data_IF_599900584656
#
_entry.id   IF_599900584656
#
_cell.length_a   1.000
_cell.length_b   1.000
_cell.length_c   1.000
_cell.angle_alpha   90.00
_cell.angle_beta   90.00
_cell.angle_gamma   90.00
#
_symmetry.space_group_name_H-M   'P 1'
#
loop_
_entity.id
_entity.type
_entity.pdbx_description
1 polymer ?
#
# COMPACT_ATOMS: atom_id res chain seq x y z
N UNK A 1 3.92 -9.17 -7.57
CA UNK A 1 3.77 -10.40 -8.70
C UNK A 1 4.75 -11.57 -8.07
N UNK A 2 4.63 -12.68 -8.00
CA UNK A 2 4.81 -13.94 -7.48
C UNK A 2 4.92 -15.17 -9.03
N UNK A 3 5.05 -14.60 -10.03
CA UNK A 3 5.02 -15.89 -11.17
C UNK A 3 6.40 -16.71 -11.10
N UNK A 4 5.60 -18.00 -10.86
CA UNK A 4 6.83 -19.15 -10.72
C UNK A 4 6.65 -19.76 -12.75
N UNK A 5 7.79 -19.51 -13.24
CA UNK A 5 8.25 -20.33 -14.31
C UNK A 5 8.70 -21.61 -14.59
N UNK A 6 8.10 -22.49 -15.35
CA UNK A 6 9.11 -23.57 -15.71
C UNK A 6 9.88 -23.55 -16.69
N UNK A 7 10.89 -23.74 -16.71
CA UNK A 7 12.15 -23.85 -17.58
C UNK A 7 12.38 -25.19 -18.66
N UNK A 8 12.68 -24.70 -19.89
CA UNK A 8 12.51 -25.97 -20.88
C UNK A 8 13.53 -27.31 -20.29
N UNK A 9 14.63 -26.58 -19.43
CA UNK A 9 15.47 -27.92 -18.89
C UNK A 9 14.79 -27.99 -17.08
N UNK A 10 13.24 -28.00 -17.21
CA UNK A 10 12.93 -28.62 -16.16
C UNK A 10 13.37 -27.82 -14.68
N UNK A 11 14.11 -26.63 -14.31
CA UNK A 11 14.28 -25.85 -13.52
C UNK A 11 13.04 -24.85 -13.44
N UNK A 12 12.72 -24.37 -12.42
CA UNK A 12 11.51 -23.12 -12.12
C UNK A 12 12.71 -22.05 -11.76
N UNK A 13 11.86 -20.63 -12.48
CA UNK A 13 12.07 -19.71 -11.94
C UNK A 13 11.11 -18.53 -11.51
N UNK A 14 11.93 -17.68 -11.29
CA UNK A 14 11.31 -16.25 -10.42
C UNK A 14 11.60 -14.96 -11.35
N UNK A 15 11.02 -14.00 -11.50
CA UNK A 15 11.53 -12.77 -11.73
C UNK A 15 10.93 -12.09 -10.95
N UNK A 16 11.50 -10.93 -9.90
CA UNK A 16 11.34 -10.19 -9.15
C UNK A 16 12.14 -8.88 -8.51
N UNK A 17 11.67 -7.64 -7.70
CA UNK A 17 12.30 -6.50 -8.00
C UNK A 17 13.29 -6.46 -6.80
N UNK A 18 14.40 -5.98 -6.37
CA UNK A 18 14.97 -5.23 -5.85
C UNK A 18 15.23 -4.00 -5.29
N UNK A 19 15.16 -3.34 -5.03
CA UNK A 19 15.22 -1.86 -4.88
C UNK A 19 14.80 -1.26 -7.09
N UNK A 20 15.85 -0.49 -7.82
CA UNK A 20 16.44 -0.21 -8.52
C UNK A 20 16.36 -1.46 -9.57
N UNK A 21 16.30 -2.82 -9.27
CA UNK A 21 17.17 -4.20 -10.17
C UNK A 21 15.99 -5.13 -10.21
N UNK A 22 15.78 -5.61 -11.54
CA UNK A 22 15.05 -6.67 -12.12
C UNK A 22 16.04 -8.02 -11.80
N UNK A 23 15.77 -8.88 -11.21
CA UNK A 23 16.35 -10.14 -10.55
C UNK A 23 15.70 -11.27 -11.11
N UNK A 24 16.46 -12.20 -12.26
CA UNK A 24 15.97 -13.76 -12.15
C UNK A 24 16.71 -14.39 -11.04
N UNK A 25 15.63 -15.41 -10.58
CA UNK A 25 16.18 -16.13 -9.70
C UNK A 25 16.20 -17.58 -10.56
N UNK A 26 16.55 -18.56 -10.33
CA UNK A 26 16.04 -20.04 -10.81
C UNK A 26 16.42 -21.10 -9.83
N UNK A 27 15.91 -22.05 -10.00
CA UNK A 27 15.30 -22.90 -8.94
C UNK A 27 15.34 -24.43 -9.39
N UNK A 28 16.22 -25.78 -9.23
CA UNK A 28 16.73 -25.60 -7.64
C UNK A 28 18.20 -24.66 -6.88
N UNK A 29 18.36 -23.48 -5.95
CA UNK A 29 19.36 -23.11 -6.09
C UNK A 29 20.52 -24.64 -5.36
N UNK A 30 21.51 -24.93 -6.76
CA UNK A 30 22.46 -25.60 -6.31
C UNK A 30 23.59 -24.65 -6.16
N UNK A 31 24.65 -25.35 -5.14
CA UNK A 31 25.76 -24.30 -4.66
C UNK A 31 26.33 -23.47 -6.36
N UNK A 32 26.40 -22.69 -6.07
CA UNK A 32 26.50 -21.51 -7.08
C UNK A 32 25.50 -20.75 -7.57
N UNK A 33 24.12 -20.77 -7.34
CA UNK A 33 22.81 -19.90 -7.98
C UNK A 33 23.26 -19.00 -7.84
N UNK A 34 22.73 -19.11 -9.35
CA UNK A 34 22.74 -18.30 -10.41
C UNK A 34 21.67 -16.96 -10.26
N UNK A 35 21.76 -16.20 -9.68
CA UNK A 35 20.80 -15.07 -9.35
C UNK A 35 22.14 -13.96 -10.49
N UNK A 36 20.40 -13.53 -11.15
CA UNK A 36 20.97 -12.74 -12.45
C UNK A 36 20.10 -10.97 -12.32
N UNK A 37 21.21 -10.34 -12.24
CA UNK A 37 20.69 -8.97 -12.10
C UNK A 37 20.23 -8.98 -14.03
N UNK A 38 18.99 -8.63 -14.51
CA UNK A 38 18.31 -8.81 -15.34
C UNK A 38 18.32 -7.12 -16.32
N UNK A 39 18.40 -6.16 -15.29
CA UNK A 39 18.11 -4.53 -15.54
C UNK A 39 18.93 -4.13 -14.40
N UNK A 40 18.68 -2.66 -14.24
CA UNK A 40 19.58 -1.70 -12.84
C UNK A 40 18.82 -0.42 -13.23
N UNK A 41 17.80 -0.42 -14.02
CA UNK A 41 17.09 0.88 -14.11
C UNK A 41 15.96 0.60 -13.81
N UNK A 42 15.08 0.03 -13.08
CA UNK A 42 13.67 -0.54 -12.40
C UNK A 42 13.07 0.66 -12.31
N UNK A 43 12.00 1.55 -11.97
CA UNK A 43 11.48 2.15 -11.27
C UNK A 43 9.86 1.54 -10.34
N UNK A 44 8.96 0.86 -11.74
CA UNK A 44 7.43 0.48 -11.35
C UNK A 44 7.11 -0.75 -12.34
N UNK A 45 6.08 -1.22 -11.85
CA UNK A 45 4.87 -2.33 -12.75
C UNK A 45 6.07 -3.00 -13.74
N UNK A 46 6.84 -3.72 -12.72
CA UNK A 46 7.24 -5.27 -13.00
C UNK A 46 5.72 -6.13 -13.73
N UNK A 47 5.98 -6.84 -14.96
CA UNK A 47 4.62 -7.81 -15.33
C UNK A 47 6.01 -8.89 -16.03
N UNK A 48 5.46 -9.85 -15.71
CA UNK A 48 6.43 -10.66 -16.82
C UNK A 48 5.46 -12.22 -17.11
N UNK A 49 5.19 -12.92 -18.50
CA UNK A 49 4.75 -14.17 -18.94
C UNK A 49 5.72 -14.75 -19.49
N UNK A 50 5.30 -16.65 -19.92
CA UNK A 50 6.05 -17.11 -20.59
C UNK A 50 5.48 -17.23 -21.81
N UNK A 51 6.05 -17.24 -22.80
CA UNK A 51 5.34 -17.63 -24.52
C UNK A 51 6.51 -18.34 -25.43
N UNK A 52 6.11 -19.38 -25.83
CA UNK A 52 6.52 -20.16 -26.41
C UNK A 52 8.00 -20.54 -25.91
N UNK A 53 8.11 -20.63 -24.72
CA UNK A 53 9.18 -21.44 -23.97
C UNK A 53 10.36 -20.32 -23.11
N UNK A 54 10.10 -19.26 -23.60
CA UNK A 54 10.85 -17.99 -23.66
C UNK A 54 9.99 -16.87 -22.49
N UNK A 55 10.72 -16.19 -21.40
CA UNK A 55 10.11 -15.42 -20.02
C UNK A 55 10.44 -13.93 -20.66
N UNK A 56 8.98 -13.49 -21.23
CA UNK A 56 9.15 -11.90 -21.49
C UNK A 56 8.78 -11.47 -20.41
N UNK A 57 9.07 -9.84 -20.29
CA UNK A 57 8.65 -9.23 -18.96
C UNK A 57 9.06 -7.77 -19.51
N UNK A 58 7.86 -6.74 -18.54
CA UNK A 58 7.61 -5.49 -19.31
C UNK A 58 7.88 -4.43 -17.90
N UNK A 59 8.42 -3.49 -18.21
CA UNK A 59 8.41 -2.75 -16.42
C UNK A 59 8.31 -1.36 -17.18
N UNK A 60 8.58 -0.17 -16.09
CA UNK A 60 8.54 1.50 -16.12
C UNK A 60 9.90 1.70 -15.68
N UNK A 61 10.83 2.11 -16.30
CA UNK A 61 12.64 2.51 -16.20
C UNK A 61 12.12 3.46 -15.16
N UNK A 62 13.58 3.92 -14.63
CA UNK A 62 13.58 5.49 -14.58
C UNK A 62 13.59 6.37 -15.21
N UNK A 63 13.28 6.22 -16.50
CA UNK A 63 13.33 7.85 -16.92
C UNK A 63 11.67 7.63 -17.81
N UNK A 64 10.96 6.82 -17.15
CA UNK A 64 9.35 6.80 -17.18
C UNK A 64 8.84 6.55 -18.40
N UNK A 65 9.79 5.56 -19.28
CA UNK A 65 9.34 4.44 -20.22
C UNK A 65 8.98 3.22 -20.30
N UNK A 66 8.31 2.98 -21.08
CA UNK A 66 8.09 1.55 -20.84
C UNK A 66 9.10 0.63 -21.32
N UNK A 67 10.05 -0.30 -20.93
CA UNK A 67 10.84 -1.40 -21.66
C UNK A 67 9.87 -2.84 -21.72
N UNK A 68 10.00 -3.66 -22.53
CA UNK A 68 10.12 -4.56 -23.19
C UNK A 68 11.29 -5.42 -23.14
N UNK A 69 11.44 -6.80 -22.51
CA UNK A 69 12.86 -7.53 -23.07
C UNK A 69 12.53 -9.12 -22.67
N UNK A 70 12.64 -10.02 -23.52
CA UNK A 70 13.01 -11.11 -23.36
C UNK A 70 14.21 -12.27 -23.08
N UNK A 71 14.38 -12.83 -22.04
CA UNK A 71 15.18 -13.50 -21.05
C UNK A 71 16.17 -14.58 -22.52
N UNK A 72 17.50 -13.95 -22.65
CA UNK A 72 18.06 -14.78 -22.94
C UNK A 72 17.53 -14.34 -25.07
N UNK A 73 16.35 -13.82 -25.32
CA UNK A 73 16.23 -13.89 -26.80
C UNK A 73 15.43 -12.52 -26.78
N UNK A 74 15.41 -11.80 -28.46
CA UNK A 74 15.01 -10.93 -28.93
C UNK A 74 16.26 -9.10 -28.32
N UNK A 75 15.57 -8.54 -29.10
CA UNK A 75 15.90 -6.99 -28.95
C UNK A 75 14.98 -6.21 -27.61
N UNK A 76 16.20 -5.70 -26.64
CA UNK A 76 14.92 -4.84 -25.77
C UNK A 76 14.17 -3.70 -27.00
N UNK A 77 12.96 -3.61 -26.98
CA UNK A 77 12.40 -2.59 -27.15
C UNK A 77 11.60 -1.37 -25.82
N UNK A 78 11.94 -0.34 -25.99
CA UNK A 78 11.70 0.75 -25.50
C UNK A 78 11.00 1.82 -25.91
N UNK A 79 9.70 1.59 -25.42
CA UNK A 79 8.27 2.53 -25.98
C UNK A 79 8.46 3.91 -25.29
N UNK A 80 9.42 4.92 -26.64
CA UNK A 80 9.00 5.98 -25.94
C UNK A 80 7.98 6.81 -25.12
N UNK A 81 8.21 7.53 -24.37
CA UNK A 81 7.00 8.42 -23.48
C UNK A 81 7.64 10.03 -24.13
N UNK A 82 7.28 10.13 -25.03
CA UNK A 82 7.62 11.55 -26.18
C UNK A 82 6.29 12.42 -24.87
N UNK A 83 7.02 13.87 -23.91
CA UNK A 83 7.97 14.08 -23.91
C UNK A 83 7.44 15.12 -22.98
N UNK A 84 8.40 15.72 -22.54
CA UNK A 84 8.62 17.20 -21.83
C UNK A 84 7.39 18.18 -22.05
N UNK A 85 6.12 18.22 -21.77
CA UNK A 85 5.29 19.66 -21.13
C UNK A 85 6.04 20.36 -19.58
N UNK A 86 6.41 21.25 -19.84
CA UNK A 86 6.59 22.05 -19.02
C UNK A 86 5.29 22.02 -17.67
N UNK A 87 6.05 22.24 -16.46
CA UNK A 87 5.12 22.19 -15.17
C UNK A 87 3.48 21.83 -14.96
N UNK A 88 2.89 21.31 -15.81
CA UNK A 88 1.13 20.51 -15.66
C UNK A 88 1.05 19.65 -16.40
N UNK A 89 0.42 18.83 -15.82
CA UNK A 89 0.24 17.30 -16.41
C UNK A 89 0.78 15.98 -17.55
N UNK A 90 1.70 15.31 -16.64
CA UNK A 90 2.55 14.67 -16.75
C UNK A 90 1.62 13.25 -17.55
N UNK A 91 2.10 12.72 -18.46
CA UNK A 91 1.68 12.08 -19.35
C UNK A 91 2.13 10.80 -18.53
N UNK A 92 1.38 9.91 -17.71
CA UNK A 92 1.49 8.72 -16.95
C UNK A 92 1.30 7.38 -17.44
N UNK A 93 2.06 6.68 -17.77
CA UNK A 93 1.54 5.36 -17.77
C UNK A 93 1.74 4.64 -16.51
N UNK A 94 0.87 3.61 -16.42
CA UNK A 94 1.08 2.71 -14.89
C UNK A 94 0.13 1.38 -15.55
N UNK A 95 0.33 0.93 -14.59
CA UNK A 95 -0.40 -0.46 -14.53
C UNK A 95 0.28 -1.44 -15.57
N UNK A 96 1.05 -1.51 -16.07
CA UNK A 96 1.43 -2.78 -16.97
C UNK A 96 0.96 -4.12 -16.77
N UNK A 97 0.59 -4.94 -17.95
CA UNK A 97 -0.11 -6.02 -17.49
C UNK A 97 0.43 -6.54 -18.70
N UNK A 98 1.51 -7.71 -19.06
CA UNK A 98 1.85 -8.32 -20.31
C UNK A 98 0.92 -9.46 -20.27
N UNK A 99 0.47 -9.89 -21.65
CA UNK A 99 -0.39 -11.08 -21.28
C UNK A 99 -0.27 -11.56 -23.08
N UNK A 100 -0.16 -13.14 -22.70
CA UNK A 100 0.06 -13.76 -24.48
C UNK A 100 -1.61 -14.60 -24.47
N UNK A 101 -2.31 -14.07 -25.59
CA UNK A 101 -3.24 -14.40 -25.99
C UNK A 101 -3.97 -14.07 -28.04
N UNK A 102 -4.31 -15.16 -28.12
CA UNK A 102 -4.59 -15.23 -29.90
C UNK A 102 -3.57 -16.15 -30.64
N UNK A 103 -2.54 -16.43 -30.03
CA UNK A 103 -0.85 -16.91 -30.29
C UNK A 103 -0.43 -15.75 -30.64
N UNK A 104 -0.32 -14.01 -29.93
CA UNK A 104 0.52 -13.32 -29.76
C UNK A 104 0.84 -12.69 -28.32
N UNK A 105 1.66 -11.94 -28.16
CA UNK A 105 1.87 -10.89 -27.22
C UNK A 105 1.40 -9.62 -27.18
N UNK A 106 0.79 -9.14 -25.92
CA UNK A 106 0.29 -7.94 -25.58
C UNK A 106 0.32 -7.07 -24.79
N UNK A 107 0.80 -6.16 -24.46
CA UNK A 107 1.00 -5.11 -23.30
C UNK A 107 0.07 -4.41 -23.33
N UNK A 108 -1.03 -4.72 -21.75
CA UNK A 108 -1.83 -3.61 -21.90
C UNK A 108 -1.26 -2.57 -20.87
N UNK A 109 -1.86 -0.93 -21.06
CA UNK A 109 -1.44 -0.03 -20.40
C UNK A 109 -2.06 0.90 -20.02
N UNK A 110 -2.58 1.48 -19.11
CA UNK A 110 -3.09 2.79 -18.55
C UNK A 110 -2.48 4.00 -18.61
N UNK A 111 -2.85 4.77 -19.96
CA UNK A 111 -2.32 6.15 -20.00
C UNK A 111 -3.42 7.17 -19.68
N UNK A 112 -2.88 8.76 -19.08
CA UNK A 112 -4.03 9.41 -19.09
C UNK A 112 -2.99 10.59 -20.58
N UNK A 113 -4.14 10.91 -21.38
CA UNK A 113 -4.15 11.61 -21.99
C UNK A 113 -4.57 13.01 -22.05
N UNK A 114 -3.81 14.37 -21.57
CA UNK A 114 -3.48 15.37 -21.41
C UNK A 114 -4.67 16.54 -22.30
N UNK A 115 -4.63 15.99 -23.62
CA UNK A 115 -4.85 17.12 -24.78
C UNK A 115 -6.30 16.71 -24.35
N UNK A 116 -6.67 15.25 -24.51
CA UNK A 116 -8.59 14.65 -25.16
C UNK A 116 -8.86 14.78 -23.35
N UNK A 117 -8.22 15.22 -22.01
CA UNK A 117 -8.47 14.91 -20.93
C UNK A 117 -9.33 14.16 -20.26
N UNK A 118 -8.36 12.38 -20.98
CA UNK A 118 -9.02 11.34 -21.09
C UNK A 118 -8.20 10.05 -20.84
N UNK A 119 -8.91 8.76 -19.71
CA UNK A 119 -8.04 7.95 -19.29
C UNK A 119 -8.45 6.61 -20.52
N UNK A 120 -7.22 6.42 -21.15
CA UNK A 120 -6.87 4.78 -21.75
C UNK A 120 -6.24 4.25 -21.02
N UNK A 121 -6.97 2.50 -21.94
CA UNK A 121 -6.64 1.37 -21.51
C UNK A 121 -5.67 1.02 -23.06
N UNK A 122 -4.61 0.50 -23.23
CA UNK A 122 -4.48 0.83 -24.48
C UNK A 122 -3.36 -1.18 -24.57
N UNK A 123 -3.72 -1.61 -25.90
CA UNK A 123 -3.73 -3.13 -26.04
C UNK A 123 -2.06 -2.67 -27.09
N UNK A 124 -0.52 -2.92 -26.45
CA UNK A 124 0.27 -2.26 -27.66
C UNK A 124 1.10 -4.13 -27.65
N UNK A 125 1.22 -4.18 -28.98
CA UNK A 125 1.84 -5.51 -29.53
C UNK A 125 3.72 -4.98 -29.46
N UNK A 126 4.27 -6.13 -28.55
CA UNK A 126 5.76 -5.61 -28.19
C UNK A 126 6.41 -5.76 -29.57
N UNK A 127 6.20 -7.02 -30.66
CA UNK A 127 6.42 -7.33 -32.01
C UNK A 127 6.06 -6.23 -32.92
N UNK A 128 4.81 -5.75 -32.68
CA UNK A 128 4.37 -4.95 -34.23
C UNK A 128 3.65 -3.52 -34.04
N UNK A 129 4.35 -2.48 -34.31
CA UNK A 129 4.31 -1.28 -33.66
C UNK A 129 2.74 -0.62 -34.35
N UNK A 130 2.80 -1.06 -35.24
CA UNK A 130 1.28 -1.31 -36.21
C UNK A 130 -0.14 -1.61 -35.80
N UNK A 131 0.59 -2.82 -35.28
CA UNK A 131 -0.79 -2.83 -33.85
C UNK A 131 -0.64 -2.72 -32.40
N UNK A 132 -1.50 -1.56 -32.49
CA UNK A 132 -1.79 -1.05 -31.25
C UNK A 132 -3.42 -0.60 -31.09
N UNK A 133 -4.11 -0.67 -30.64
CA UNK A 133 -5.52 -0.34 -30.02
C UNK A 133 -5.84 0.16 -29.06
N UNK A 134 -6.59 1.04 -29.12
CA UNK A 134 -8.05 1.40 -27.86
C UNK A 134 -8.50 0.51 -27.73
N UNK A 135 -8.84 -0.26 -25.61
CA UNK A 135 -9.29 -1.50 -25.19
C UNK A 135 -10.89 -0.25 -25.02
N UNK A 136 -10.34 1.13 -24.48
CA UNK A 136 -11.38 1.56 -23.51
C UNK A 136 -10.87 2.93 -23.61
N UNK A 137 -11.68 3.56 -23.43
CA UNK A 137 -11.51 5.19 -23.00
C UNK A 137 -12.86 6.11 -22.44
N UNK A 138 -11.93 6.34 -21.07
CA UNK A 138 -13.01 6.95 -20.18
C UNK A 138 -12.65 8.66 -19.63
N UNK A 139 -13.23 9.27 -19.43
CA UNK A 139 -13.26 10.97 -18.54
C UNK A 139 -12.88 10.71 -17.36
N UNK A 140 -13.16 9.74 -16.78
CA UNK A 140 -13.00 9.06 -15.04
C UNK A 140 -11.74 8.36 -14.93
N UNK A 141 -10.45 8.51 -13.91
CA UNK A 141 -9.94 7.35 -13.92
C UNK A 141 -10.34 6.19 -13.47
N UNK A 142 -9.82 4.59 -14.10
CA UNK A 142 -10.39 3.81 -13.55
C UNK A 142 -8.87 2.68 -13.32
N UNK A 143 -9.55 1.48 -12.48
CA UNK A 143 -8.48 0.46 -12.24
C UNK A 143 -8.98 -0.51 -12.94
N UNK A 144 -8.14 -1.89 -13.30
CA UNK A 144 -8.17 -2.72 -14.53
C UNK A 144 -7.20 -3.63 -13.80
N UNK A 145 -7.87 -4.63 -14.05
CA UNK A 145 -6.88 -6.37 -14.20
C UNK A 145 -7.06 -7.34 -15.18
N UNK A 146 -6.12 -7.63 -15.77
CA UNK A 146 -6.27 -8.59 -16.76
C UNK A 146 -6.15 -10.23 -16.08
N UNK A 147 -6.67 -11.51 -16.29
CA UNK A 147 -6.26 -12.54 -16.06
C UNK A 147 -6.92 -13.71 -17.39
N UNK A 148 -6.52 -14.95 -16.85
CA UNK A 148 -7.47 -15.71 -17.18
C UNK A 148 -8.40 -16.25 -16.70
N UNK A 149 -9.99 -17.11 -17.34
CA UNK A 149 -10.71 -17.41 -16.30
C UNK A 149 -11.39 -19.02 -17.62
N UNK A 150 -11.20 -19.79 -17.52
CA UNK A 150 -11.45 -20.84 -17.73
C UNK A 150 -10.78 -21.35 -19.44
N UNK A 151 -9.73 -20.68 -19.55
CA UNK A 151 -8.71 -20.52 -20.62
C UNK A 151 -9.17 -19.18 -21.88
N UNK A 152 -10.20 -18.42 -21.50
CA UNK A 152 -10.47 -16.95 -22.26
C UNK A 152 -9.58 -15.70 -21.37
N UNK A 153 -8.86 -15.00 -21.82
CA UNK A 153 -8.19 -14.28 -21.18
C UNK A 153 -9.36 -12.65 -21.09
N UNK A 154 -9.52 -12.36 -20.21
CA UNK A 154 -10.68 -11.42 -19.26
C UNK A 154 -9.72 -10.14 -19.04
N UNK A 155 -10.25 -9.14 -19.09
CA UNK A 155 -9.63 -7.75 -18.76
C UNK A 155 -11.05 -7.12 -17.89
N UNK A 156 -11.18 -7.03 -16.83
CA UNK A 156 -11.86 -6.51 -15.79
C UNK A 156 -11.52 -4.89 -15.27
N UNK A 157 -12.74 -3.69 -15.90
CA UNK A 157 -12.21 -2.22 -15.75
C UNK A 157 -13.11 -2.13 -14.58
N UNK A 158 -12.49 -1.03 -13.06
CA UNK A 158 -13.34 -0.63 -12.45
C UNK A 158 -13.46 0.98 -12.34
N UNK A 159 -14.21 1.27 -12.96
CA UNK A 159 -14.76 2.65 -12.76
C UNK A 159 -15.55 3.52 -11.64
N UNK A 160 -15.32 3.85 -10.54
CA UNK A 160 -15.85 3.85 -9.56
C UNK A 160 -16.90 2.92 -8.91
N UNK A 161 -18.07 2.85 -8.65
CA UNK A 161 -19.02 1.74 -8.64
C UNK A 161 -19.31 0.63 -10.16
N UNK A 162 -19.03 1.20 -10.62
CA UNK A 162 -18.68 0.26 -12.42
C UNK A 162 -17.42 -0.73 -12.54
N UNK A 163 -18.05 -2.27 -12.92
CA UNK A 163 -17.13 -3.25 -13.01
C UNK A 163 -17.75 -3.80 -14.44
N UNK A 164 -16.78 -3.88 -15.46
CA UNK A 164 -17.00 -4.58 -16.37
C UNK A 164 -16.19 -5.03 -16.65
N UNK A 165 -16.67 -6.23 -18.18
CA UNK A 165 -15.45 -7.14 -18.32
C UNK A 165 -15.55 -7.45 -19.40
N UNK A 166 -13.71 -7.17 -20.31
CA UNK A 166 -13.59 -7.30 -21.53
C UNK A 166 -13.16 -8.98 -21.77
N UNK A 167 -13.60 -9.32 -22.94
CA UNK A 167 -13.30 -10.58 -22.94
C UNK A 167 -12.39 -10.40 -24.49
N UNK A 168 -11.33 -11.28 -24.87
CA UNK A 168 -10.74 -11.86 -26.25
C UNK A 168 -11.39 -11.87 -27.11
N UNK A 169 -12.03 -11.59 -28.39
CA UNK A 169 -12.85 -12.30 -29.32
C UNK A 169 -11.90 -11.36 -30.85
N UNK A 170 -11.93 -12.18 -31.24
CA UNK A 170 -11.51 -12.14 -33.45
C UNK A 170 -10.55 -10.72 -33.41
N UNK A 171 -9.26 -10.94 -32.25
CA UNK A 171 -8.38 -9.89 -32.10
C UNK A 171 -8.03 -9.01 -31.67
N UNK A 172 -9.04 -8.66 -30.81
CA UNK A 172 -9.72 -7.77 -29.93
C UNK A 172 -10.08 -7.76 -28.56
N UNK A 173 -9.86 -7.12 -27.88
CA UNK A 173 -11.03 -7.37 -26.55
C UNK A 173 -12.30 -6.51 -26.69
N UNK A 174 -13.39 -7.25 -26.04
CA UNK A 174 -14.94 -6.47 -26.50
C UNK A 174 -15.64 -6.74 -25.06
N UNK A 175 -16.11 -5.79 -24.88
CA UNK A 175 -17.08 -5.78 -23.69
C UNK A 175 -18.22 -7.03 -23.27
N UNK A 176 -17.95 -7.91 -23.09
CA UNK A 176 -18.59 -8.97 -22.60
C UNK A 176 -20.08 -8.75 -21.61
N UNK A 177 -20.79 -9.10 -22.62
CA UNK A 177 -22.67 -8.74 -21.80
C UNK A 177 -23.08 -10.29 -21.85
N UNK A 178 -22.58 -11.04 -21.09
CA UNK A 178 -23.79 -12.29 -20.43
C UNK A 178 -24.34 -12.19 -19.04
N UNK A 179 -26.00 -12.23 -19.06
CA UNK A 179 -26.85 -11.88 -18.21
C UNK A 179 -26.44 -12.56 -17.05
N UNK A 180 -25.82 -13.88 -17.56
CA UNK A 180 -25.56 -14.59 -16.03
C UNK A 180 -23.97 -13.46 -15.35
N UNK A 181 -23.09 -13.31 -16.03
CA UNK A 181 -22.28 -12.34 -15.21
C UNK A 181 -22.58 -11.61 -14.76
N UNK A 182 -23.36 -10.67 -15.76
CA UNK A 182 -24.02 -9.48 -15.32
C UNK A 182 -24.80 -9.47 -13.51
N UNK A 183 -25.38 -10.79 -13.47
CA UNK A 183 -25.59 -10.79 -12.42
C UNK A 183 -24.76 -11.44 -11.57
N UNK A 184 -23.97 -11.84 -11.48
CA UNK A 184 -22.47 -11.98 -10.76
C UNK A 184 -22.08 -10.50 -9.95
N UNK A 185 -21.99 -9.31 -11.59
CA UNK A 185 -21.64 -8.30 -11.16
C UNK A 185 -22.37 -7.48 -10.39
N UNK A 186 -23.37 -8.07 -10.70
CA UNK A 186 -24.30 -6.98 -9.96
C UNK A 186 -24.19 -7.06 -8.11
N UNK A 187 -24.01 -8.53 -8.06
CA UNK A 187 -23.81 -9.16 -6.62
C UNK A 187 -22.28 -8.56 -5.90
N UNK A 188 -21.31 -8.65 -7.12
CA UNK A 188 -20.17 -7.80 -6.38
C UNK A 188 -20.49 -6.94 -6.03
N UNK A 189 -21.05 -5.89 -7.14
CA UNK A 189 -21.35 -3.94 -6.93
C UNK A 189 -22.13 -3.84 -5.78
N UNK A 190 -23.08 -4.86 -5.28
CA UNK A 190 -24.21 -4.78 -3.78
C UNK A 190 -23.56 -4.95 -3.05
N UNK A 191 -22.29 -6.26 -3.05
CA UNK A 191 -21.72 -6.44 -1.66
C UNK A 191 -20.39 -5.33 -1.59
N UNK A 192 -20.09 -4.88 -2.81
CA UNK A 192 -19.08 -3.61 -2.84
C UNK A 192 -19.80 -2.37 -2.15
N UNK A 193 -20.89 -2.14 -2.09
CA UNK A 193 -21.66 -1.50 -1.80
C UNK A 193 -21.77 -1.22 -0.35
N UNK A 194 -22.29 -2.47 0.03
CA UNK A 194 -22.37 -2.68 1.70
C UNK A 194 -21.30 -2.30 2.43
N UNK A 195 -20.20 -3.09 1.69
CA UNK A 195 -18.70 -3.12 2.55
C UNK A 195 -18.16 -1.74 2.84
N UNK A 196 -18.48 -0.47 1.96
CA UNK A 196 -18.20 0.98 1.77
C UNK A 196 -18.87 1.41 2.72
N UNK A 197 -20.24 1.38 2.66
CA UNK A 197 -21.51 2.01 3.72
C UNK A 197 -21.10 1.63 4.92
N UNK A 198 -20.79 -0.02 5.49
CA UNK A 198 -20.00 -0.47 6.85
C UNK A 198 -18.84 -0.02 7.28
N UNK A 199 -17.80 0.51 6.26
CA UNK A 199 -16.58 0.79 6.62
C UNK A 199 -16.73 2.60 6.75
N UNK A 200 -17.67 3.45 6.73
CA UNK A 200 -18.48 4.55 6.62
C UNK A 200 -19.12 4.83 8.22
N UNK A 201 -20.25 3.86 8.46
CA UNK A 201 -20.77 3.68 9.98
C UNK A 201 -19.45 3.24 10.77
N UNK A 202 -18.62 2.11 10.53
CA UNK A 202 -17.38 2.08 11.75
C UNK A 202 -16.73 2.77 12.05
N UNK A 203 -16.18 3.74 10.60
CA UNK A 203 -15.48 5.36 10.96
C UNK A 203 -16.09 6.70 11.73
N UNK A 204 -18.07 5.96 11.40
CA UNK A 204 -18.25 7.19 12.20
C UNK A 204 -18.72 7.02 13.86
N UNK A 205 -18.57 5.38 13.91
CA UNK A 205 -18.72 4.89 15.57
C UNK A 205 -17.25 5.07 15.58
N UNK A 206 -16.32 4.62 15.46
CA UNK A 206 -15.20 5.27 15.89
C UNK A 206 -15.06 6.65 16.48
N UNK A 207 -15.35 7.64 15.38
CA UNK A 207 -14.94 8.86 15.77
C UNK A 207 -15.84 9.39 17.13
N UNK A 208 -17.03 8.74 16.84
CA UNK A 208 -17.82 9.07 18.36
C UNK A 208 -17.43 8.44 19.88
N UNK A 209 -16.76 7.26 19.02
CA UNK A 209 -15.68 6.76 20.40
C UNK A 209 -14.50 7.71 20.72
N UNK A 210 -14.00 8.11 19.68
CA UNK A 210 -12.49 8.64 20.24
C UNK A 210 -13.01 10.12 21.11
N UNK A 211 -13.92 10.91 20.84
CA UNK A 211 -14.81 12.03 21.18
C UNK A 211 -15.23 11.92 22.57
N UNK A 212 -15.91 10.57 22.88
CA UNK A 212 -16.33 10.21 24.18
C UNK A 212 -14.66 10.03 24.73
N UNK A 213 -13.61 9.39 24.46
CA UNK A 213 -12.56 8.87 25.39
C UNK A 213 -11.79 9.96 25.53
N UNK A 214 -11.65 11.03 24.54
CA UNK A 214 -11.33 12.60 24.95
C UNK A 214 -12.07 13.28 25.77
N UNK A 215 -13.24 13.02 26.03
CA UNK A 215 -13.98 13.79 26.90
C UNK A 215 -13.95 13.30 28.60
N UNK A 216 -13.73 12.36 28.60
CA UNK A 216 -13.34 10.66 30.20
C UNK A 216 -12.18 11.40 30.16
N UNK A 217 -10.61 11.57 29.21
CA UNK A 217 -9.48 12.01 30.09
C UNK A 217 -9.58 13.01 30.11
N UNK A 218 -10.14 14.23 29.70
CA UNK A 218 -10.03 15.60 30.29
C UNK A 218 -11.00 15.71 31.54
N UNK A 219 -11.46 14.62 31.74
CA UNK A 219 -12.59 14.54 33.10
C UNK A 219 -11.25 14.19 34.20
N UNK A 220 -10.83 13.17 33.78
CA UNK A 220 -9.58 12.29 34.08
C UNK A 220 -8.69 13.17 34.96
N UNK A 221 -8.21 13.93 33.73
CA UNK A 221 -7.03 15.07 33.89
C UNK A 221 -7.41 15.78 35.10
N UNK A 222 -8.37 16.74 34.85
CA UNK A 222 -8.95 18.25 35.91
C UNK A 222 -8.89 17.20 37.42
N UNK A 223 -9.42 15.78 37.60
CA UNK A 223 -9.49 15.08 38.72
C UNK A 223 -8.32 14.78 39.31
N UNK A 224 -7.19 14.58 38.61
CA UNK A 224 -5.53 13.94 38.54
C UNK A 224 -5.18 15.26 39.37
N UNK A 225 -5.57 16.77 38.80
CA UNK A 225 -5.04 17.95 39.27
C UNK A 225 -5.23 17.95 39.91
N UNK A 226 -6.81 18.01 41.06
CA UNK A 226 -6.98 18.74 42.24
C UNK A 226 -6.42 17.65 42.79
N UNK A 227 -6.75 16.59 43.07
CA UNK A 227 -5.74 15.30 43.52
C UNK A 227 -4.49 15.95 44.18
N UNK A 228 -3.47 15.90 43.53
CA UNK A 228 -2.35 16.84 43.46
C UNK A 228 -1.92 18.03 44.03
N UNK A 229 -2.97 19.20 43.66
CA UNK A 229 -3.08 19.99 44.53
C UNK A 229 -3.57 19.91 45.94
N UNK A 230 -4.35 18.62 46.67
CA UNK A 230 -4.57 18.65 47.41
C UNK A 230 -3.85 17.54 48.23
N UNK A 231 -3.15 16.89 47.40
CA UNK A 231 -1.82 16.25 48.09
C UNK A 231 -0.35 17.03 48.35
N UNK A 232 -0.08 18.01 47.96
CA UNK A 232 0.43 19.23 47.92
C UNK A 232 0.50 20.03 49.34
N UNK A 233 -0.78 20.48 49.53
CA UNK A 233 -1.44 21.19 50.69
C UNK A 233 -1.78 20.45 51.75
N UNK A 234 -1.69 19.34 51.44
CA UNK A 234 -1.16 18.16 52.64
C UNK A 234 0.15 18.06 53.31
N UNK A 235 1.20 18.00 52.12
CA UNK A 235 2.59 18.00 52.61
C UNK A 235 2.84 19.04 53.17
N UNK A 236 2.45 20.41 53.13
CA UNK A 236 2.89 21.71 53.20
C UNK A 236 2.49 21.44 54.98
N UNK A 237 1.09 21.15 55.26
CA UNK A 237 0.60 21.53 56.53
C UNK A 237 1.62 20.12 57.49
N UNK A 238 2.07 18.89 56.56
CA UNK A 238 2.75 17.90 57.32
C UNK A 238 4.11 18.55 57.71
N UNK A 239 4.84 19.27 56.58
CA UNK A 239 5.88 20.19 56.96
C UNK A 239 5.90 20.95 58.06
N UNK A 240 5.04 21.64 58.32
CA UNK A 240 4.69 22.96 59.13
C UNK A 240 4.50 22.17 60.69
N UNK A 241 3.75 21.21 60.66
CA UNK A 241 3.66 20.55 61.81
C UNK A 241 4.92 19.64 62.41
N UNK A 242 5.94 19.21 61.59
CA UNK A 242 7.19 18.57 61.74
C UNK A 242 7.86 19.68 61.87
N UNK A 243 7.85 20.99 61.72
CA UNK A 243 8.55 22.10 62.40
C UNK A 243 8.45 22.35 63.55
N UNK A 244 7.26 22.23 63.91
CA UNK A 244 6.51 23.05 65.17
C UNK A 244 7.19 21.88 66.46
N UNK A 245 7.18 20.29 66.07
CA UNK A 245 7.16 19.30 67.18
C UNK A 245 8.89 19.79 67.15
N UNK A 246 9.59 19.70 66.24
CA UNK A 246 11.48 19.67 66.16
C UNK A 246 11.37 21.15 66.90
N UNK A 247 10.64 22.59 66.80
CA UNK A 247 11.16 23.33 68.14
C UNK A 247 10.22 23.13 69.03
N UNK A 248 9.18 22.28 69.53
CA UNK A 248 8.98 21.46 70.51
C UNK A 248 9.60 20.92 71.67
N UNK A 249 10.74 19.73 70.63
CA UNK A 249 11.57 19.00 71.11
C UNK A 249 12.42 19.79 71.70
N UNK A 250 13.11 20.75 70.86
CA UNK A 250 14.26 22.13 71.16
C UNK A 250 14.14 22.85 72.74
N UNK A 251 12.66 23.00 73.06
CA UNK A 251 12.56 23.88 73.88
C UNK A 251 12.05 23.03 74.95
N UNK A 252 11.93 21.38 74.88
CA UNK A 252 11.60 20.94 75.93
C UNK A 252 13.37 20.23 76.62
N UNK A 253 14.48 20.74 75.09
CA UNK A 253 15.95 19.94 75.89
C UNK A 253 16.25 21.16 76.01
N UNK A 254 16.18 22.41 76.11
CA UNK A 254 16.48 23.64 76.71
C UNK A 254 15.59 23.90 78.02
N UNK A 255 14.78 23.57 78.10
CA UNK A 255 14.17 23.17 79.38
C UNK A 255 15.04 22.58 80.57
N UNK A 256 15.19 20.95 79.92
CA UNK A 256 15.72 20.36 80.54
C UNK A 256 17.34 20.40 81.05
N UNK A 257 18.33 20.94 80.08
CA UNK A 257 19.21 21.59 80.23
C UNK A 257 19.71 23.11 81.19
N UNK A 258 18.62 24.21 81.42
CA UNK A 258 18.40 24.92 82.07
C UNK A 258 17.67 24.84 83.61
N UNK A 259 17.13 23.78 83.59
CA UNK A 259 16.73 23.38 85.10
C UNK A 259 16.43 21.93 85.23
N UNK A 260 17.14 20.85 84.73
CA UNK A 260 17.02 19.36 84.60
C UNK A 260 18.02 19.27 85.85
N UNK A 261 18.83 20.11 86.42
CA UNK A 261 20.05 19.88 87.53
C UNK A 261 19.04 19.32 88.81
N UNK A 262 19.56 17.73 88.87
CA UNK A 262 19.14 17.10 90.05
C UNK A 262 17.71 17.31 90.92
N UNK A 263 16.54 16.85 90.95
CA UNK A 263 15.49 16.56 92.13
C UNK A 263 15.24 15.30 92.50
N UNK A 264 16.62 14.82 93.35
CA UNK A 264 15.59 13.49 93.89
C UNK A 264 14.44 14.06 94.79
N UNK A 265 13.38 13.62 94.32
CA UNK A 265 12.15 13.52 95.48
C UNK A 265 11.06 12.33 95.04
N UNK A 266 11.33 11.33 95.52
CA UNK A 266 10.72 10.49 96.69
C UNK A 266 9.01 10.54 96.35
N UNK A 267 8.95 9.05 96.15
CA UNK A 267 7.45 9.12 96.44
C UNK A 267 6.53 8.93 95.36
#
# INVERSE_FOLDING_TARGET
MNSVYDLPDGRKSVIYTEGNRIMLHAFPARRGTSLFALKDDYLSDLTSVSFYGIIYFAYINLQGQVVFDGIGEGEEKVFACQSRLDEMEMQSWSHLNLIAVGGELWLLCKRYEPERKKWGLKALSPFDETKNYEVIERDTNFMYLAGAIGGRQIVWVLAGADLEAYIWEKQHFRLYKDEKQQTMLAEIKEAAGKAEEQRKKEQREKAVLREKLEQENEMLRSRLQKAEKNLRYAKERYDDLAAIAVKLQEACRRWQEAYGGEEKWMI
#
